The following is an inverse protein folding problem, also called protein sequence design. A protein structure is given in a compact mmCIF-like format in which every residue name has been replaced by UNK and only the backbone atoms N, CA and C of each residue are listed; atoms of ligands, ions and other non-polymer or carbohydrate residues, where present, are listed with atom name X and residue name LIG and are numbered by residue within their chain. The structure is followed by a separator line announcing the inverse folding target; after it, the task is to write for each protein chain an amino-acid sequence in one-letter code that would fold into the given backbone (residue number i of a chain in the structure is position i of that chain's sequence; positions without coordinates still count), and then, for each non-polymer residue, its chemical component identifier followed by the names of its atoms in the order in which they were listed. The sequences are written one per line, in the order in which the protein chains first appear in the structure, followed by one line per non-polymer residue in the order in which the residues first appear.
data_IF_312043072349
#
_entry.id   IF_312043072349
#
_cell.length_a   1.000
_cell.length_b   1.000
_cell.length_c   1.000
_cell.angle_alpha   90.00
_cell.angle_beta   90.00
_cell.angle_gamma   90.00
#
_symmetry.space_group_name_H-M   'P 1'
#
loop_
_entity.id
_entity.type
_entity.pdbx_description
1 polymer ?
#
# COMPACT_ATOMS: atom_id res chain seq x y z
N UNK A 1 43.34 -19.54 26.45
CA UNK A 1 42.14 -19.61 25.40
C UNK A 1 42.60 -20.07 23.91
N UNK A 2 42.77 -20.73 23.20
CA UNK A 2 42.94 -20.85 21.65
C UNK A 2 42.73 -19.78 20.89
N UNK A 3 43.30 -19.52 20.05
CA UNK A 3 43.24 -18.29 18.76
C UNK A 3 41.65 -18.95 18.26
N UNK A 4 41.10 -19.92 17.57
CA UNK A 4 40.14 -20.32 17.48
C UNK A 4 39.06 -20.15 18.33
N UNK A 5 38.50 -20.67 19.80
CA UNK A 5 37.88 -20.18 20.53
C UNK A 5 37.59 -18.46 20.53
N UNK A 6 38.96 -17.75 20.68
CA UNK A 6 38.56 -16.47 20.41
C UNK A 6 37.65 -16.03 19.23
N UNK A 7 38.21 -16.25 18.09
CA UNK A 7 37.80 -15.99 16.79
C UNK A 7 36.06 -16.30 16.49
N UNK A 8 35.98 -17.46 17.20
CA UNK A 8 34.04 -18.12 17.68
C UNK A 8 33.79 -17.10 18.20
N UNK A 9 33.96 -16.82 19.26
CA UNK A 9 33.31 -15.67 20.23
C UNK A 9 33.09 -14.04 19.35
N UNK A 10 34.26 -13.31 19.13
CA UNK A 10 34.10 -12.65 18.41
C UNK A 10 32.85 -12.70 17.37
N UNK A 11 32.84 -13.77 16.38
CA UNK A 11 31.76 -13.67 15.24
C UNK A 11 30.23 -13.83 16.09
N UNK A 12 30.28 -14.79 16.67
CA UNK A 12 29.23 -14.52 17.71
C UNK A 12 28.63 -13.63 18.20
N UNK A 13 29.69 -12.67 19.09
CA UNK A 13 29.46 -11.57 19.12
C UNK A 13 28.61 -10.54 18.34
N UNK A 14 29.96 -10.51 17.22
CA UNK A 14 29.44 -9.41 15.80
C UNK A 14 27.61 -9.92 15.24
N UNK A 15 27.72 -11.10 14.91
CA UNK A 15 26.15 -11.41 14.90
C UNK A 15 25.30 -10.65 15.93
N UNK A 16 25.35 -11.40 17.00
CA UNK A 16 24.24 -10.71 18.05
C UNK A 16 24.49 -9.48 18.27
N UNK A 17 25.50 -8.39 18.40
CA UNK A 17 25.48 -7.15 17.77
C UNK A 17 24.42 -6.64 16.61
N UNK A 18 24.95 -7.51 15.56
CA UNK A 18 23.74 -7.14 14.56
C UNK A 18 22.62 -7.65 14.25
N UNK A 19 22.04 -8.65 15.17
CA UNK A 19 20.08 -8.82 14.98
C UNK A 19 19.73 -7.86 16.18
N UNK A 20 20.48 -7.30 17.46
CA UNK A 20 20.25 -6.35 18.22
C UNK A 20 19.88 -4.70 17.60
N UNK A 21 21.11 -4.77 16.46
CA UNK A 21 20.89 -3.28 15.86
C UNK A 21 19.52 -3.36 14.74
N UNK A 22 19.41 -4.09 14.02
CA UNK A 22 18.40 -5.09 13.02
C UNK A 22 16.87 -4.85 14.32
N UNK A 23 17.24 -5.18 15.28
CA UNK A 23 15.54 -5.28 16.34
C UNK A 23 15.31 -3.87 16.49
N UNK A 24 16.74 -3.26 17.06
CA UNK A 24 16.47 -1.33 17.38
C UNK A 24 15.77 -0.94 16.27
N UNK A 25 16.51 -0.90 14.64
CA UNK A 25 16.22 -0.25 13.57
C UNK A 25 14.49 -0.39 13.77
N UNK A 26 14.12 -2.25 13.30
CA UNK A 26 13.27 -2.23 13.39
C UNK A 26 11.96 -1.70 14.15
N UNK A 27 11.95 -1.51 15.60
CA UNK A 27 11.71 -1.07 16.20
C UNK A 27 11.35 0.70 16.70
N UNK A 28 12.49 1.51 15.97
CA UNK A 28 12.64 2.44 15.74
C UNK A 28 11.73 3.00 14.33
N UNK A 29 11.69 2.40 13.39
CA UNK A 29 11.13 2.70 12.00
C UNK A 29 9.29 2.50 12.43
N UNK A 30 8.99 1.13 13.36
CA UNK A 30 7.84 0.94 12.99
C UNK A 30 7.56 2.01 14.21
N UNK A 31 8.17 2.46 15.28
CA UNK A 31 6.87 3.61 16.39
C UNK A 31 6.85 4.93 15.79
N UNK A 32 7.48 4.64 14.27
CA UNK A 32 8.02 6.59 13.51
C UNK A 32 8.95 7.02 14.05
N UNK A 33 9.91 6.86 14.93
CA UNK A 33 10.80 7.92 15.17
C UNK A 33 12.24 8.17 13.94
N UNK A 34 12.00 7.31 12.80
CA UNK A 34 13.49 7.33 12.09
C UNK A 34 12.91 7.59 11.28
N UNK A 35 11.22 8.13 10.81
CA UNK A 35 10.37 8.60 9.57
C UNK A 35 11.23 10.22 9.63
N UNK A 36 11.08 10.68 8.17
CA UNK A 36 11.90 12.04 7.82
C UNK A 36 10.63 13.08 7.80
N UNK A 37 11.27 14.17 8.55
CA UNK A 37 10.34 15.00 8.61
C UNK A 37 9.83 16.10 7.67
N UNK A 38 9.00 15.56 7.37
CA UNK A 38 8.71 16.48 5.71
C UNK A 38 7.12 17.25 6.22
N UNK A 39 6.75 18.50 5.77
CA UNK A 39 5.73 19.14 5.13
C UNK A 39 4.70 18.45 4.07
N UNK A 40 3.67 18.31 4.27
CA UNK A 40 2.59 18.04 2.99
C UNK A 40 3.12 18.96 2.04
N UNK A 41 3.43 20.30 1.69
CA UNK A 41 4.03 20.65 0.39
C UNK A 41 5.21 19.81 -0.13
N UNK A 42 6.19 19.57 0.90
CA UNK A 42 7.36 19.16 0.67
C UNK A 42 7.26 17.64 0.12
N UNK A 43 6.56 16.66 0.67
CA UNK A 43 5.88 15.63 0.36
C UNK A 43 5.65 15.80 -0.95
N UNK A 44 4.47 16.54 -1.40
CA UNK A 44 3.92 17.00 -2.83
C UNK A 44 4.66 17.62 -3.99
N UNK A 45 5.81 18.43 -3.15
CA UNK A 45 6.67 18.23 -4.62
C UNK A 45 7.45 17.42 -5.39
N UNK A 46 7.65 16.25 -4.29
CA UNK A 46 8.85 14.79 -4.12
C UNK A 46 7.88 14.27 -5.37
N UNK A 47 6.47 13.84 -4.79
CA UNK A 47 5.46 13.10 -5.03
C UNK A 47 4.85 13.53 -6.67
N UNK A 48 4.58 14.85 -7.19
CA UNK A 48 4.38 15.35 -7.85
C UNK A 48 4.42 15.05 -9.46
N UNK A 49 5.90 14.66 -9.28
CA UNK A 49 6.45 14.68 -11.10
C UNK A 49 6.81 13.02 -11.10
N UNK A 50 6.42 12.28 -10.21
CA UNK A 50 6.37 10.90 -9.99
C UNK A 50 5.02 10.38 -10.51
N UNK A 51 3.73 10.93 -10.20
CA UNK A 51 2.74 10.64 -10.59
C UNK A 51 2.64 10.40 -12.31
N UNK A 52 2.02 9.53 -12.56
CA UNK A 52 1.78 8.50 -14.24
C UNK A 52 0.28 8.02 -13.88
N UNK A 53 0.03 9.30 -14.58
CA UNK A 53 -1.53 9.81 -14.81
C UNK A 53 -2.27 8.83 -15.96
N UNK A 54 -3.03 8.47 -16.35
CA UNK A 54 -3.46 7.48 -17.84
C UNK A 54 -4.96 8.13 -17.60
N UNK A 55 -5.85 8.13 -18.86
CA UNK A 55 -7.40 8.64 -18.49
C UNK A 55 -7.90 7.39 -19.69
N UNK A 56 -9.00 7.64 -19.34
CA UNK A 56 -9.84 6.86 -20.04
C UNK A 56 -10.49 7.62 -21.33
N UNK A 57 -10.87 7.39 -22.61
CA UNK A 57 -11.30 8.18 -23.80
C UNK A 57 -12.87 8.39 -23.16
N UNK A 58 -12.32 9.90 -24.03
CA UNK A 58 -13.69 10.88 -23.61
C UNK A 58 -13.47 11.83 -22.74
N UNK A 59 -14.62 13.03 -22.42
CA UNK A 59 -14.44 14.38 -21.56
C UNK A 59 -14.26 13.64 -20.30
N UNK A 60 -13.74 14.39 -18.98
CA UNK A 60 -13.67 14.35 -17.89
C UNK A 60 -14.52 15.43 -17.31
N UNK A 61 -14.49 14.86 -15.69
CA UNK A 61 -14.16 14.71 -15.09
C UNK A 61 -14.14 13.20 -14.79
N UNK A 62 -13.61 12.12 -14.60
CA UNK A 62 -13.57 10.83 -14.46
C UNK A 62 -13.06 10.06 -13.31
N UNK A 63 -13.96 9.29 -13.10
CA UNK A 63 -13.28 8.74 -11.70
C UNK A 63 -12.04 7.99 -11.59
N UNK A 64 -11.10 8.18 -10.47
CA UNK A 64 -9.80 7.95 -10.26
C UNK A 64 -9.54 6.98 -9.31
N UNK A 65 -8.55 5.81 -10.02
CA UNK A 65 -7.86 5.25 -9.04
C UNK A 65 -6.65 5.07 -8.91
N UNK A 66 -6.27 5.35 -7.42
CA UNK A 66 -4.43 5.41 -6.86
C UNK A 66 -3.74 4.29 -6.98
N UNK A 67 -3.06 4.32 -7.66
CA UNK A 67 -2.50 2.62 -8.02
C UNK A 67 -0.90 2.79 -7.15
N UNK A 68 -0.83 2.10 -5.97
CA UNK A 68 0.58 1.93 -5.00
C UNK A 68 0.98 0.64 -5.46
N UNK A 69 2.48 0.35 -5.34
CA UNK A 69 3.32 -0.92 -5.93
C UNK A 69 3.78 -1.77 -4.50
N UNK A 70 3.99 -2.91 -4.47
CA UNK A 70 4.81 -3.08 -3.45
C UNK A 70 5.65 -2.44 -2.87
N UNK A 71 6.34 -3.07 -2.31
CA UNK A 71 8.05 -2.83 -1.70
C UNK A 71 9.37 -2.75 -2.73
N UNK A 72 8.97 -3.48 -3.95
CA UNK A 72 10.22 -3.18 -4.97
C UNK A 72 9.94 -1.85 -5.95
N UNK A 73 8.85 -1.26 -5.46
CA UNK A 73 8.41 -0.07 -6.36
C UNK A 73 7.70 -0.70 -7.76
N UNK A 74 7.06 0.40 -8.17
CA UNK A 74 6.58 0.31 -9.46
C UNK A 74 6.72 -0.72 -10.47
N UNK A 75 5.91 -1.80 -10.90
CA UNK A 75 5.89 -2.98 -11.86
C UNK A 75 5.14 -3.10 -12.74
N UNK A 76 4.68 -3.79 -13.84
CA UNK A 76 3.97 -3.94 -15.16
C UNK A 76 3.04 -4.48 -14.52
N UNK A 77 2.50 -4.76 -13.35
CA UNK A 77 1.24 -5.28 -12.75
C UNK A 77 0.47 -3.78 -12.53
N UNK A 78 1.07 -3.10 -12.05
CA UNK A 78 0.44 -1.77 -12.13
C UNK A 78 0.05 -1.28 -13.59
N UNK A 79 0.89 -1.28 -14.74
CA UNK A 79 0.47 -1.14 -15.88
C UNK A 79 -0.84 -1.76 -16.78
N UNK A 80 -0.71 -2.94 -16.20
CA UNK A 80 -2.11 -3.78 -16.62
C UNK A 80 -2.87 -3.57 -15.89
N UNK A 81 -3.33 -3.26 -14.96
CA UNK A 81 -4.30 -2.31 -13.90
C UNK A 81 -4.78 -1.49 -14.37
N UNK A 82 -3.74 -0.49 -14.79
CA UNK A 82 -4.52 0.54 -15.25
C UNK A 82 -4.67 0.63 -17.03
N UNK A 83 -4.14 0.04 -17.26
CA UNK A 83 -5.44 -0.09 -18.59
C UNK A 83 -6.56 -1.11 -18.24
N UNK A 84 -6.70 -1.65 -17.62
CA UNK A 84 -8.04 -2.11 -17.57
C UNK A 84 -8.93 -1.25 -16.98
N UNK A 85 -8.68 -0.30 -15.69
CA UNK A 85 -9.14 0.74 -15.34
C UNK A 85 -9.64 1.91 -16.39
N UNK A 86 -8.20 1.60 -17.47
CA UNK A 86 -9.22 3.06 -18.27
C UNK A 86 -10.43 2.20 -19.52
N UNK A 87 -10.03 1.19 -19.72
CA UNK A 87 -10.87 0.91 -20.41
C UNK A 87 -12.59 0.66 -19.48
N UNK A 88 -12.44 0.29 -18.60
CA UNK A 88 -13.65 0.56 -17.73
C UNK A 88 -14.25 1.89 -17.08
N UNK A 89 -13.46 2.66 -17.44
CA UNK A 89 -14.04 4.36 -17.87
C UNK A 89 -13.22 4.86 -16.48
N UNK A 90 -12.01 4.55 -16.02
CA UNK A 90 -11.91 4.80 -14.70
C UNK A 90 -10.82 5.55 -14.94
N UNK A 91 -9.97 6.99 -14.92
CA UNK A 91 -8.62 7.40 -14.49
C UNK A 91 -7.70 6.13 -13.39
N UNK A 92 -6.44 6.30 -14.22
CA UNK A 92 -5.17 5.56 -13.33
C UNK A 92 -4.13 6.53 -13.32
N UNK A 93 -3.58 6.95 -11.69
CA UNK A 93 -2.62 7.62 -11.41
C UNK A 93 -1.80 6.55 -10.43
N UNK A 94 -0.48 6.07 -10.75
CA UNK A 94 0.50 5.08 -10.17
C UNK A 94 1.11 6.14 -9.57
N UNK A 95 1.49 6.22 -8.28
CA UNK A 95 1.87 6.66 -7.32
C UNK A 95 3.61 6.43 -7.62
N UNK A 96 4.28 6.61 -7.74
CA UNK A 96 5.69 6.29 -7.43
C UNK A 96 5.87 6.61 -6.43
N UNK A 97 6.34 6.12 -4.93
CA UNK A 97 6.85 6.09 -3.93
C UNK A 97 8.56 6.20 -3.55
N UNK A 98 9.12 5.27 -4.53
CA UNK A 98 10.28 4.98 -4.51
C UNK A 98 11.61 5.88 -5.23
N UNK A 99 10.89 5.96 -6.56
CA UNK A 99 11.87 6.64 -7.77
C UNK A 99 12.47 7.82 -7.02
N UNK A 100 11.41 8.93 -6.60
CA UNK A 100 12.19 10.63 -6.28
C UNK A 100 12.90 9.90 -4.87
N UNK A 101 12.73 8.89 -4.11
CA UNK A 101 13.67 9.04 -2.92
C UNK A 101 15.15 8.25 -2.76
N UNK A 102 15.77 7.40 -4.65
CA UNK A 102 16.23 6.82 -5.14
C UNK A 102 15.79 5.02 -4.71
N UNK A 103 14.97 4.64 -4.07
CA UNK A 103 14.57 3.59 -3.78
C UNK A 103 14.51 2.66 -4.74
N UNK A 104 15.24 2.54 -5.83
CA UNK A 104 15.10 1.74 -6.99
C UNK A 104 16.13 0.10 -7.30
N UNK A 105 17.38 0.66 -6.69
CA UNK A 105 18.12 -0.32 -6.10
C UNK A 105 17.89 -1.71 -5.53
N UNK A 106 17.99 -2.92 -6.06
CA UNK A 106 17.43 -3.98 -5.52
C UNK A 106 17.96 -4.20 -3.89
N UNK A 107 18.83 -3.53 -3.62
CA UNK A 107 19.32 -3.88 -2.21
C UNK A 107 18.68 -2.95 -1.21
N UNK A 108 18.32 -1.80 -1.61
CA UNK A 108 17.54 -0.56 -0.81
C UNK A 108 16.22 -1.20 -0.55
N UNK A 109 15.92 -1.43 -1.76
CA UNK A 109 13.93 -2.06 -1.72
C UNK A 109 14.28 -3.48 -1.23
N UNK A 110 14.98 -4.39 -1.48
CA UNK A 110 14.90 -5.47 -0.24
C UNK A 110 15.19 -4.86 1.31
N UNK A 111 15.45 -3.80 1.60
CA UNK A 111 15.19 -3.42 3.01
C UNK A 111 13.70 -3.21 3.51
N UNK A 112 13.38 -2.56 2.40
CA UNK A 112 11.83 -2.12 2.64
C UNK A 112 10.71 -2.98 3.16
N UNK A 113 11.29 -4.11 1.72
CA UNK A 113 10.46 -5.33 1.83
C UNK A 113 10.75 -6.21 3.47
N UNK A 114 12.02 -5.98 3.94
CA UNK A 114 12.31 -6.34 4.89
C UNK A 114 11.37 -5.53 6.51
N UNK A 115 11.33 -4.19 6.35
CA UNK A 115 10.68 -3.63 7.28
C UNK A 115 11.75 -2.82 7.49
N UNK A 116 12.64 -2.71 7.27
CA UNK A 116 14.22 -1.70 7.41
C UNK A 116 14.51 -0.85 6.87
N UNK A 117 13.66 -0.58 6.22
CA UNK A 117 13.19 1.27 5.43
C UNK A 117 12.11 1.15 4.73
N UNK A 118 11.67 2.51 5.23
CA UNK A 118 10.18 3.22 4.73
C UNK A 118 9.51 2.29 5.00
N UNK A 119 8.66 1.87 6.36
CA UNK A 119 7.18 1.41 6.50
C UNK A 119 6.38 1.83 5.72
N UNK A 120 5.05 0.74 6.01
CA UNK A 120 3.84 0.89 5.12
C UNK A 120 3.21 2.20 5.41
N UNK A 121 3.11 2.57 7.14
CA UNK A 121 2.99 3.17 8.21
C UNK A 121 3.71 4.88 7.59
N UNK A 122 4.38 4.30 7.26
CA UNK A 122 5.53 6.13 6.95
C UNK A 122 4.75 6.28 5.28
N UNK A 123 5.03 5.50 4.21
CA UNK A 123 4.05 5.55 3.41
C UNK A 123 2.46 5.77 3.22
N UNK A 124 2.36 5.50 4.23
CA UNK A 124 0.34 5.95 4.40
C UNK A 124 0.42 7.92 4.54
N UNK A 125 1.68 8.80 4.27
CA UNK A 125 2.22 10.03 4.56
C UNK A 125 1.76 10.03 2.69
N UNK A 126 2.46 9.75 2.00
CA UNK A 126 2.13 9.91 0.67
C UNK A 126 0.81 9.34 0.22
N UNK A 127 -0.20 8.61 0.42
CA UNK A 127 -1.28 7.96 0.47
C UNK A 127 -1.77 9.38 0.30
N UNK A 128 -1.49 9.84 1.53
CA UNK A 128 -2.58 11.45 2.00
C UNK A 128 -2.14 12.69 0.57
N UNK A 129 -0.85 12.66 0.43
CA UNK A 129 -0.93 13.62 -0.57
C UNK A 129 -0.45 13.34 -1.90
N UNK A 130 -0.93 12.00 -1.99
CA UNK A 130 -1.46 11.37 -3.07
C UNK A 130 -2.93 11.86 -3.49
N UNK A 131 -3.75 11.52 -2.45
CA UNK A 131 -5.18 12.14 -2.86
C UNK A 131 -5.46 13.80 -2.87
N UNK A 132 -4.50 14.18 -2.16
CA UNK A 132 -4.48 15.87 -2.42
C UNK A 132 -4.16 16.23 -3.67
N UNK A 133 -3.06 15.63 -4.43
CA UNK A 133 -2.62 16.01 -5.75
C UNK A 133 -3.88 15.64 -6.69
N UNK A 134 -4.10 14.49 -6.87
CA UNK A 134 -5.03 14.14 -7.85
C UNK A 134 -6.54 14.73 -7.31
N UNK A 135 -7.01 15.13 -6.59
CA UNK A 135 -8.07 15.76 -6.27
C UNK A 135 -7.75 17.52 -6.96
N UNK A 136 -6.99 18.04 -7.34
CA UNK A 136 -6.33 18.89 -8.03
C UNK A 136 -6.35 18.64 -9.55
N UNK A 137 -6.14 17.90 -9.98
CA UNK A 137 -6.24 17.84 -11.32
C UNK A 137 -7.70 17.50 -12.32
N UNK A 138 -7.53 18.61 -13.25
CA UNK A 138 -8.68 18.72 -13.49
C UNK A 138 -9.54 17.86 -14.43
N UNK A 139 -9.04 16.62 -15.27
CA UNK A 139 -9.55 15.38 -15.02
C UNK A 139 -10.16 14.45 -14.25
N UNK A 140 -9.93 15.06 -12.88
CA UNK A 140 -10.28 13.74 -11.76
C UNK A 140 -11.64 14.19 -11.30
N UNK A 141 -12.60 13.00 -11.16
CA UNK A 141 -13.90 13.65 -10.26
C UNK A 141 -13.56 12.99 -9.02
N UNK A 142 -13.05 14.05 -8.20
CA UNK A 142 -12.98 14.30 -6.66
C UNK A 142 -14.18 13.58 -5.49
N UNK A 143 -14.55 13.29 -5.77
CA UNK A 143 -15.90 12.66 -5.74
C UNK A 143 -16.10 11.41 -5.38
N UNK A 144 -15.18 10.31 -7.02
CA UNK A 144 -15.05 9.39 -6.82
C UNK A 144 -13.58 8.85 -7.32
N UNK A 145 -13.28 8.75 -5.83
CA UNK A 145 -11.70 7.78 -5.69
C UNK A 145 -11.47 6.66 -5.22
N UNK A 146 -10.90 6.00 -5.51
CA UNK A 146 -10.33 4.58 -5.49
C UNK A 146 -9.08 3.90 -4.99
N UNK A 147 -8.55 4.19 -3.83
CA UNK A 147 -7.15 3.20 -3.60
C UNK A 147 -7.08 1.88 -3.95
N UNK A 148 -6.13 1.89 -4.69
CA UNK A 148 -5.61 -0.07 -4.91
C UNK A 148 -4.42 -0.01 -4.60
N UNK A 149 -3.69 -0.88 -3.51
CA UNK A 149 -2.65 -0.88 -2.96
C UNK A 149 -1.96 -2.55 -2.78
N UNK A 150 -0.99 -3.23 -3.94
CA UNK A 150 -0.39 -4.02 -3.64
C UNK A 150 0.63 -4.17 -2.19
N UNK A 151 0.45 -5.17 -1.44
CA UNK A 151 1.59 -5.35 -0.36
C UNK A 151 2.11 -4.78 0.50
N UNK A 152 2.90 -4.24 0.13
CA UNK A 152 3.38 -2.65 1.44
C UNK A 152 2.53 -1.67 0.50
N UNK A 153 2.08 -1.33 -0.32
CA UNK A 153 0.87 -0.06 -0.90
C UNK A 153 -0.50 -0.87 -0.29
N UNK A 154 -0.64 -1.92 0.07
CA UNK A 154 -1.73 -1.76 0.74
C UNK A 154 -2.17 -2.02 2.02
N UNK A 155 -0.83 -1.82 2.34
CA UNK A 155 -1.07 -1.74 4.02
C UNK A 155 -0.48 -0.25 4.26
N UNK A 156 0.19 0.55 3.71
CA UNK A 156 0.15 2.18 3.48
C UNK A 156 -1.17 2.45 3.08
N UNK A 157 -2.19 2.30 2.10
CA UNK A 157 -3.73 2.30 2.12
C UNK A 157 -4.18 2.54 3.67
N UNK A 158 -4.32 0.40 4.43
CA UNK A 158 -4.95 0.25 5.17
C UNK A 158 -4.32 1.65 6.65
N UNK A 159 -3.25 1.64 6.85
CA UNK A 159 -2.74 2.57 8.02
C UNK A 159 -3.00 3.91 7.42
N UNK A 160 -3.38 4.39 6.49
CA UNK A 160 -3.79 5.75 6.06
C UNK A 160 -5.40 5.63 6.77
N UNK A 161 -6.53 4.59 6.21
CA UNK A 161 -7.42 4.56 6.66
C UNK A 161 -7.77 4.53 8.29
N UNK A 162 -6.74 3.77 9.16
CA UNK A 162 -6.31 3.90 10.19
C UNK A 162 -6.07 4.86 10.99
N UNK A 163 -5.22 5.68 10.60
CA UNK A 163 -4.55 6.50 11.15
C UNK A 163 -5.62 7.61 11.08
N UNK A 164 -6.41 8.00 10.12
CA UNK A 164 -6.98 9.45 10.03
C UNK A 164 -8.38 9.19 10.52
N UNK A 165 -9.12 7.86 10.61
CA UNK A 165 -10.10 7.39 11.65
C UNK A 165 -9.94 7.75 13.23
N UNK A 166 -8.37 7.60 13.55
CA UNK A 166 -8.22 7.64 14.80
C UNK A 166 -7.15 8.99 15.12
N UNK A 167 -7.58 10.30 14.23
CA UNK A 167 -7.53 11.74 14.22
C UNK A 167 -5.77 11.58 14.15
N UNK A 168 -5.00 10.48 13.84
CA UNK A 168 -3.65 10.79 14.36
C UNK A 168 -2.97 10.36 12.50
N UNK A 169 -1.53 11.31 12.79
CA UNK A 169 -0.99 11.84 11.06
C UNK A 169 -0.26 10.27 11.45
N UNK A 170 0.38 10.20 10.16
CA UNK A 170 1.59 8.95 9.22
C UNK A 170 2.74 9.77 9.81
N UNK A 171 3.62 8.83 10.24
CA UNK A 171 4.95 9.21 10.46
C UNK A 171 5.51 9.89 9.63
N UNK A 172 6.33 11.08 10.01
CA UNK A 172 6.98 12.32 8.96
C UNK A 172 6.05 13.10 8.78
N UNK A 173 5.18 13.17 8.56
CA UNK A 173 4.17 13.90 7.86
C UNK A 173 3.91 15.38 8.99
N UNK A 174 4.07 16.15 8.69
CA UNK A 174 4.34 17.18 10.15
C UNK A 174 2.79 17.97 10.32
N UNK A 175 2.13 18.04 9.02
CA UNK A 175 0.65 18.31 8.86
C UNK A 175 -0.04 17.48 8.16
N UNK A 176 -1.36 17.20 7.60
CA UNK A 176 -1.99 16.99 6.88
C UNK A 176 -2.65 17.96 5.78
N UNK A 177 -2.11 17.57 4.50
CA UNK A 177 -2.80 17.66 3.23
C UNK A 177 -3.92 19.16 3.26
N UNK A 178 -3.81 19.72 2.82
CA UNK A 178 -5.12 21.00 3.18
C UNK A 178 -6.53 20.02 2.41
N UNK A 179 -6.51 20.01 1.56
CA UNK A 179 -7.79 19.13 1.22
C UNK A 179 -8.27 17.66 2.01
N UNK A 180 -7.29 16.99 2.67
CA UNK A 180 -7.75 16.04 3.58
C UNK A 180 -7.61 16.70 5.46
N UNK A 181 -7.54 17.87 5.57
CA UNK A 181 -7.89 18.90 6.65
C UNK A 181 -9.30 18.75 6.27
N UNK A 182 -9.98 19.62 5.12
CA UNK A 182 -11.21 20.12 4.74
C UNK A 182 -12.19 19.12 4.69
N UNK A 183 -12.12 17.73 3.82
CA UNK A 183 -12.58 16.74 2.96
C UNK A 183 -12.65 15.80 3.99
N UNK A 184 -11.30 15.57 4.51
CA UNK A 184 -11.40 14.22 5.32
C UNK A 184 -10.76 13.26 4.26
N UNK A 185 -11.57 12.10 3.65
CA UNK A 185 -11.05 10.72 2.93
C UNK A 185 -12.45 10.86 2.01
N UNK A 186 -13.62 12.14 2.18
CA UNK A 186 -14.54 12.35 1.22
C UNK A 186 -13.94 11.84 -0.35
N UNK A 187 -15.30 11.26 -1.14
CA UNK A 187 -15.11 10.98 -2.36
C UNK A 187 -14.15 9.41 -2.32
N UNK A 188 -12.92 8.75 -1.36
CA UNK A 188 -12.58 7.78 -1.35
C UNK A 188 -13.89 6.90 -0.88
N UNK A 189 -14.23 5.91 -1.96
CA UNK A 189 -15.03 5.19 -2.06
C UNK A 189 -14.73 3.48 -1.78
N UNK A 190 -13.87 3.40 -2.58
CA UNK A 190 -12.89 1.79 -2.44
C UNK A 190 -11.58 1.98 -2.07
N UNK A 191 -11.47 0.97 -1.51
CA UNK A 191 -9.70 0.13 -0.73
C UNK A 191 -10.07 -1.16 -1.31
N UNK A 192 -8.95 -1.68 -2.40
CA UNK A 192 -8.98 -2.52 -3.17
C UNK A 192 -7.12 -2.78 -2.64
N UNK A 193 -7.53 -4.03 -2.04
CA UNK A 193 -5.95 -4.37 -1.23
C UNK A 193 -5.46 -6.05 -1.81
N UNK A 194 -4.57 -5.90 -2.80
CA UNK A 194 -3.75 -7.23 -2.92
C UNK A 194 -2.74 -7.80 -1.78
N UNK A 195 -3.26 -8.69 -1.54
CA UNK A 195 -2.30 -9.39 -0.57
C UNK A 195 -1.50 -8.60 0.16
N UNK A 196 -2.12 -7.81 1.10
CA UNK A 196 -1.61 -6.65 1.71
C UNK A 196 -0.53 -7.41 3.14
N UNK A 197 -0.14 -6.08 3.44
CA UNK A 197 0.66 -6.57 4.87
C UNK A 197 -0.14 -5.97 5.90
N UNK A 198 -1.14 -6.08 6.82
CA UNK A 198 -1.60 -5.99 8.11
C UNK A 198 -0.96 -6.96 9.52
N UNK A 199 0.16 -6.99 9.78
CA UNK A 199 0.70 -8.00 10.91
C UNK A 199 1.26 -6.84 12.13
N UNK A 200 2.02 -7.40 12.71
CA UNK A 200 2.60 -6.80 13.79
C UNK A 200 3.67 -5.35 13.15
N UNK A 201 3.14 -3.96 13.80
CA UNK A 201 3.71 -2.83 13.19
C UNK A 201 2.88 -2.17 12.19
N UNK A 202 1.94 -2.89 11.43
CA UNK A 202 0.66 -1.90 11.00
C UNK A 202 0.00 -1.53 12.20
N UNK A 203 -0.44 0.00 11.41
CA UNK A 203 -1.67 0.62 12.31
C UNK A 203 -2.41 -0.17 12.53
N UNK A 204 -3.26 -0.89 11.74
CA UNK A 204 -4.44 -1.55 11.27
C UNK A 204 -4.50 -2.44 11.67
N UNK A 205 -3.35 -3.32 12.02
CA UNK A 205 -3.32 -4.71 13.37
C UNK A 205 -4.34 -4.62 14.57
N UNK A 206 -3.75 -3.28 15.11
CA UNK A 206 -4.60 -2.12 16.42
C UNK A 206 -5.52 -1.83 16.10
N UNK A 207 -5.70 -0.81 15.03
CA UNK A 207 -6.76 0.21 14.81
C UNK A 207 -7.06 0.01 13.74
N UNK A 208 -8.17 -0.86 13.41
CA UNK A 208 -8.80 -1.21 12.41
C UNK A 208 -9.56 0.24 11.85
N UNK A 209 -9.85 0.15 10.89
CA UNK A 209 -11.00 1.29 9.80
C UNK A 209 -12.15 1.08 10.47
N UNK A 210 -13.04 1.69 10.23
CA UNK A 210 -14.69 1.82 10.63
C UNK A 210 -15.37 1.57 9.37
N UNK A 211 -16.69 1.14 10.09
CA UNK A 211 -17.73 0.68 9.00
C UNK A 211 -17.88 2.01 8.12
N UNK A 212 -17.59 2.97 8.37
CA UNK A 212 -18.34 4.62 7.31
C UNK A 212 -16.97 4.51 6.64
N UNK A 213 -16.18 3.92 6.58
CA UNK A 213 -14.96 3.95 5.61
C UNK A 213 -15.54 3.69 4.26
N UNK A 214 -14.48 3.59 3.51
CA UNK A 214 -14.84 3.35 1.92
C UNK A 214 -14.99 1.41 2.45
N UNK A 215 -15.59 1.28 0.89
CA UNK A 215 -15.74 -0.27 0.51
C UNK A 215 -14.28 -1.20 0.52
N UNK A 216 -14.07 -1.40 1.51
CA UNK A 216 -12.72 -2.40 1.34
C UNK A 216 -13.05 -3.94 0.61
N UNK A 217 -11.63 -4.37 0.16
CA UNK A 217 -11.44 -5.65 -0.93
C UNK A 217 -10.48 -5.92 -0.45
N UNK A 218 -10.31 -7.18 0.06
CA UNK A 218 -8.85 -7.53 0.71
C UNK A 218 -8.72 -8.95 -0.66
N UNK A 219 -7.58 -9.26 -1.54
CA UNK A 219 -7.33 -10.01 -2.67
C UNK A 219 -6.15 -11.37 -1.79
N UNK A 220 -6.02 -12.10 -0.87
CA UNK A 220 -5.57 -12.46 -0.28
C UNK A 220 -5.15 -13.57 -0.80
N UNK A 221 -3.59 -13.63 -0.89
CA UNK A 221 -3.33 -15.10 -1.19
C UNK A 221 -3.08 -16.28 0.31
N UNK A 222 -4.08 -17.71 -0.02
CA UNK A 222 -3.98 -18.56 0.87
C UNK A 222 -3.07 -18.69 2.19
N UNK A 223 -1.98 -19.65 1.31
CA UNK A 223 -0.62 -19.57 1.93
C UNK A 223 0.14 -18.38 1.50
N UNK A 224 0.10 -17.69 1.67
CA UNK A 224 1.22 -16.03 1.50
C UNK A 224 2.60 -16.73 2.32
N UNK A 225 3.43 -16.79 1.67
CA UNK A 225 5.04 -17.27 2.34
C UNK A 225 5.62 -15.45 2.87
N UNK A 226 4.81 -14.47 2.11
CA UNK A 226 5.85 -12.98 2.47
C UNK A 226 4.93 -12.43 3.70
N UNK A 227 3.51 -12.41 3.12
CA UNK A 227 2.76 -11.33 4.61
C UNK A 227 1.26 -12.47 5.01
N UNK A 228 1.26 -12.71 6.22
CA UNK A 228 0.82 -13.78 7.07
C UNK A 228 -0.95 -13.34 6.50
N UNK A 229 -1.76 -13.88 5.84
CA UNK A 229 -2.98 -12.78 5.36
C UNK A 229 -3.91 -13.14 6.94
N UNK A 230 -3.85 -13.99 8.22
CA UNK A 230 -4.61 -14.18 9.11
C UNK A 230 -4.70 -12.53 9.75
N UNK A 231 -3.85 -11.78 9.71
CA UNK A 231 -4.17 -10.94 10.51
C UNK A 231 -4.72 -10.16 9.51
N UNK A 232 -4.90 -10.07 8.24
CA UNK A 232 -5.70 -9.11 7.33
C UNK A 232 -7.29 -9.88 7.27
N UNK A 233 -7.74 -11.20 7.51
CA UNK A 233 -9.17 -11.56 7.68
C UNK A 233 -9.44 -11.20 9.18
N UNK A 234 -8.89 -11.35 10.06
CA UNK A 234 -9.41 -10.23 11.21
C UNK A 234 -9.34 -8.89 11.47
N UNK A 235 -9.00 -8.03 10.72
CA UNK A 235 -9.55 -6.65 10.38
C UNK A 235 -10.80 -6.37 9.24
N UNK A 236 -10.55 -7.16 8.26
CA UNK A 236 -11.50 -7.67 7.64
C UNK A 236 -13.10 -8.22 8.16
N UNK A 237 -13.03 -8.79 9.34
CA UNK A 237 -14.25 -9.67 9.98
C UNK A 237 -14.33 -8.57 10.53
N UNK A 238 -13.62 -7.62 11.56
CA UNK A 238 -13.74 -6.55 12.44
C UNK A 238 -14.50 -5.30 11.84
N UNK A 239 -14.51 -5.34 10.74
CA UNK A 239 -15.01 -3.94 9.74
C UNK A 239 -16.41 -4.45 9.33
N UNK A 240 -16.20 -5.46 9.24
CA UNK A 240 -17.83 -6.03 8.70
C UNK A 240 -18.84 -6.64 9.86
N UNK A 241 -18.07 -6.90 10.97
CA UNK A 241 -19.29 -7.13 12.21
C UNK A 241 -19.31 -5.74 12.26
N UNK A 242 -18.51 -4.56 12.42
CA UNK A 242 -18.91 -3.32 12.34
C UNK A 242 -20.22 -2.87 11.52
N UNK A 243 -20.47 -3.31 10.77
CA UNK A 243 -21.10 -3.17 9.20
C UNK A 243 -21.10 -2.34 8.63
N UNK A 244 -19.21 -2.69 7.81
CA UNK A 244 -18.68 -2.08 6.89
C UNK A 244 -18.50 -3.00 5.92
N UNK A 245 -18.75 -2.45 4.56
CA UNK A 245 -18.70 -2.72 3.46
C UNK A 245 -17.45 -3.72 3.30
N UNK A 246 -17.60 -4.88 3.28
CA UNK A 246 -16.12 -5.39 2.94
C UNK A 246 -16.45 -6.90 2.00
N UNK A 247 -15.77 -7.40 1.48
CA UNK A 247 -15.03 -8.43 -0.05
C UNK A 247 -13.77 -8.87 0.56
N UNK A 248 -13.73 -10.15 0.76
CA UNK A 248 -12.80 -11.02 0.79
C UNK A 248 -12.56 -11.70 -0.19
N UNK A 249 -11.77 -12.13 -0.89
CA UNK A 249 -11.58 -13.04 -2.36
C UNK A 249 -10.13 -13.84 -1.70
N UNK A 250 -10.30 -14.79 -1.51
CA UNK A 250 -8.92 -16.29 -1.54
C UNK A 250 -8.79 -16.81 -2.78
N UNK A 251 -7.28 -16.59 -3.09
CA UNK A 251 -6.58 -17.33 -4.22
C UNK A 251 -5.23 -18.27 -3.26
N UNK A 252 -6.09 -19.76 -3.07
CA UNK A 252 -5.26 -20.59 -3.47
C UNK A 252 -4.38 -20.96 -4.19
N UNK A 253 -3.27 -21.92 -3.96
CA UNK A 253 -2.36 -22.33 -4.97
C UNK A 253 -1.43 -21.40 -5.80
N UNK A 254 -1.41 -20.20 -5.28
CA UNK A 254 -0.75 -18.96 -5.76
C UNK A 254 0.29 -18.53 -4.74
N UNK A 255 1.42 -17.47 -5.40
CA UNK A 255 2.48 -17.16 -4.34
C UNK A 255 2.04 -15.08 -4.64
N UNK A 256 2.87 -14.84 -3.21
CA UNK A 256 2.66 -13.44 -2.97
C UNK A 256 3.25 -12.89 -4.61
N UNK A 257 2.31 -11.77 -4.65
CA UNK A 257 2.50 -10.90 -5.90
C UNK A 257 2.49 -11.46 -7.48
N UNK A 258 1.14 -12.56 -7.33
CA UNK A 258 0.87 -13.81 -8.64
C UNK A 258 0.27 -12.64 -9.62
N UNK A 259 0.16 -11.53 -9.86
CA UNK A 259 -0.15 -10.64 -10.47
C UNK A 259 0.52 -9.85 -11.00
N UNK A 260 2.02 -10.22 -10.92
CA UNK A 260 3.64 -9.52 -11.63
C UNK A 260 4.14 -10.25 -12.08
N UNK A 261 4.39 -9.94 -13.63
CA UNK A 261 5.13 -10.76 -13.94
C UNK A 261 7.36 -10.39 -13.96
N UNK A 262 7.26 -9.14 -13.88
CA UNK A 262 8.72 -8.56 -13.44
C UNK A 262 9.04 -9.14 -12.15
N UNK A 263 9.97 -10.18 -11.73
CA UNK A 263 10.43 -10.27 -10.70
C UNK A 263 11.99 -9.92 -10.36
N UNK A 264 12.42 -10.05 -9.44
CA UNK A 264 13.68 -10.25 -9.04
C UNK A 264 14.39 -11.21 -9.46
N UNK A 265 15.34 -12.00 -9.80
CA UNK A 265 16.31 -12.76 -10.15
C UNK A 265 16.55 -13.25 -8.78
N UNK A 266 16.06 -14.40 -9.46
CA UNK A 266 15.85 -16.08 -8.45
C UNK A 266 14.79 -15.69 -7.09
N UNK A 267 13.73 -15.08 -7.51
CA UNK A 267 12.62 -14.58 -6.78
C UNK A 267 12.06 -16.00 -7.13
N UNK A 268 11.31 -16.39 -5.43
CA UNK A 268 10.56 -17.77 -5.50
C UNK A 268 8.72 -17.53 -5.87
N UNK A 269 8.79 -15.86 -5.88
CA UNK A 269 7.03 -15.31 -6.50
C UNK A 269 6.94 -16.02 -7.65
N UNK A 270 5.70 -16.52 -8.39
CA UNK A 270 5.09 -17.21 -9.93
C UNK A 270 4.30 -15.81 -10.00
N UNK A 271 4.10 -15.73 -11.30
CA UNK A 271 2.64 -15.50 -12.00
C UNK A 271 1.80 -16.22 -12.29
N UNK A 272 0.75 -15.67 -11.82
CA UNK A 272 -0.17 -16.74 -12.83
C UNK A 272 -1.69 -15.51 -13.17
N UNK A 273 -1.81 -16.40 -14.22
CA UNK A 273 -2.15 -15.49 -15.65
C UNK A 273 -4.21 -15.73 -14.86
N UNK A 274 -4.37 -16.72 -14.49
CA UNK A 274 -5.59 -17.13 -14.39
C UNK A 274 -6.16 -15.99 -12.87
N UNK A 275 -5.48 -16.30 -11.98
CA UNK A 275 -5.65 -15.63 -10.71
C UNK A 275 -5.77 -13.80 -11.00
N UNK A 276 -4.39 -13.38 -11.63
CA UNK A 276 -4.10 -12.09 -11.93
C UNK A 276 -5.91 -11.32 -12.84
N UNK A 277 -6.28 -12.76 -13.45
CA UNK A 277 -7.62 -12.09 -14.65
C UNK A 277 -8.55 -12.21 -13.31
N UNK A 278 -8.73 -12.93 -12.44
CA UNK A 278 -9.80 -13.14 -11.63
C UNK A 278 -9.73 -11.85 -10.56
N UNK A 279 -8.34 -11.55 -10.33
CA UNK A 279 -8.16 -10.23 -9.33
C UNK A 279 -8.79 -8.78 -10.10
N UNK A 280 -8.36 -8.73 -11.10
CA UNK A 280 -8.68 -7.49 -12.42
C UNK A 280 -10.24 -7.74 -12.54
N UNK A 281 -10.59 -8.54 -12.37
CA UNK A 281 -12.33 -8.70 -12.62
C UNK A 281 -12.93 -8.29 -11.58
N UNK A 282 -12.54 -8.56 -10.54
CA UNK A 282 -12.80 -8.25 -9.06
C UNK A 282 -12.70 -6.73 -8.78
N UNK A 283 -11.78 -6.27 -9.01
CA UNK A 283 -11.54 -5.01 -8.72
C UNK A 283 -12.75 -4.21 -9.42
N UNK A 284 -12.76 -4.76 -10.90
CA UNK A 284 -13.92 -4.22 -11.53
C UNK A 284 -15.05 -4.00 -11.58
N UNK A 285 -15.46 -5.64 -10.98
CA UNK A 285 -17.08 -5.29 -10.42
C UNK A 285 -17.16 -4.51 -9.34
N UNK A 286 -16.30 -4.68 -8.22
CA UNK A 286 -16.17 -3.81 -7.04
C UNK A 286 -16.76 -2.04 -7.29
N UNK A 287 -15.63 -1.40 -7.96
CA UNK A 287 -15.46 -0.56 -8.88
C UNK A 287 -16.78 -0.03 -9.73
N UNK A 288 -17.88 -0.57 -10.11
CA UNK A 288 -18.60 -1.11 -10.66
C UNK A 288 -20.09 -0.68 -9.89
N UNK A 289 -20.04 -1.40 -8.65
CA UNK A 289 -21.34 -1.60 -7.62
C UNK A 289 -21.48 0.23 -7.26
N UNK A 290 -20.59 1.00 -7.31
CA UNK A 290 -20.54 2.30 -7.16
C UNK A 290 -21.71 3.03 -7.44
N UNK A 291 -21.93 2.63 -8.49
CA UNK A 291 -22.77 3.15 -9.76
C UNK A 291 -24.42 2.88 -9.14
N UNK A 292 -24.56 1.85 -8.48
CA UNK A 292 -25.98 1.72 -8.00
C UNK A 292 -26.14 1.93 -6.97
N UNK A 293 -25.77 2.32 -6.22
CA UNK A 293 -25.94 2.79 -4.61
C UNK A 293 -26.32 4.64 -4.70
N UNK A 294 -26.71 5.20 -6.07
CA UNK A 294 -27.13 6.34 -6.05
C UNK A 294 -28.88 6.64 -5.45
N UNK A 295 -29.53 7.03 -4.23
CA UNK A 295 -30.74 7.41 -4.71
C UNK A 295 -30.97 8.57 -4.75
#
# INVERSE_FOLDING_TARGET
MGQGLQIFLWVLAAGALLVLLLAANTALRYSGALAPRETPQARAALLAPALRATWPEGEGPHPVALLFSGCDGPRDNLDALARVLNAAGWGAVIVDSHGPRGYTARPVWTAICAGQLFTGTERAGDVAVAIHLVRAMPQADAGRLALIGASHGGWAVLDLLSLRRHGRRPPGLTAWPDSVVSDGLAGVQHAVLFYPYCGPGARVWRLPPTADGPALTFLLVEDDSVADPAPCREVARAVSEAGGDVLVEEFPGVTHGFDQREKAPLSPLEYDAEAARRALATVIARLGDGHARRP
#
